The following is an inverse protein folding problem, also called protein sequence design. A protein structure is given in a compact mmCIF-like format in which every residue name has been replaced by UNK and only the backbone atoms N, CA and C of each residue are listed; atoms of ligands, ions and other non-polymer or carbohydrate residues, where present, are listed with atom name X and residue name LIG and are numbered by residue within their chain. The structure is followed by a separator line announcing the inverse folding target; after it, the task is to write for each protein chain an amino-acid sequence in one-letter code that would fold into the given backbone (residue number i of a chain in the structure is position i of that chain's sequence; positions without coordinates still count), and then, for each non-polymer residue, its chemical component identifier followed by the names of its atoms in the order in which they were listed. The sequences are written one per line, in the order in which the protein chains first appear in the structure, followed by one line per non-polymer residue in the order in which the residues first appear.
data_IF_310307752837
#
_entry.id   IF_310307752837
#
_cell.length_a   1.000
_cell.length_b   1.000
_cell.length_c   1.000
_cell.angle_alpha   90.00
_cell.angle_beta   90.00
_cell.angle_gamma   90.00
#
_symmetry.space_group_name_H-M   'P 1'
#
loop_
_entity.id
_entity.type
_entity.pdbx_description
1 polymer ?
#
# COMPACT_ATOMS: atom_id res chain seq x y z
N UNK A 1 -21.26 -3.23 -14.57
CA UNK A 1 -20.48 -3.16 -15.80
C UNK A 1 -19.57 -2.31 -16.06
N UNK A 2 -20.41 -1.06 -16.37
CA UNK A 2 -19.81 0.43 -16.34
C UNK A 2 -19.28 0.65 -15.01
N UNK A 3 -19.70 0.67 -14.17
CA UNK A 3 -19.66 1.33 -12.33
C UNK A 3 -18.20 0.41 -12.14
N UNK A 4 -18.32 -0.80 -12.33
CA UNK A 4 -17.19 -1.88 -11.58
C UNK A 4 -16.11 -1.42 -12.60
N UNK A 5 -15.74 -0.92 -13.71
CA UNK A 5 -14.31 -0.76 -14.65
C UNK A 5 -14.06 0.96 -14.32
N UNK A 6 -14.45 1.70 -13.78
CA UNK A 6 -14.74 2.67 -13.01
C UNK A 6 -14.23 2.89 -11.43
N UNK A 7 -14.35 2.11 -11.17
CA UNK A 7 -13.80 1.42 -9.18
C UNK A 7 -12.29 0.53 -9.35
N UNK A 8 -12.49 -0.13 -10.43
CA UNK A 8 -11.06 -0.91 -10.65
C UNK A 8 -10.17 -0.10 -11.37
N UNK A 9 -10.25 0.91 -12.39
CA UNK A 9 -9.57 2.46 -12.70
C UNK A 9 -8.97 2.99 -11.87
N UNK A 10 -10.37 3.51 -10.84
CA UNK A 10 -9.72 4.60 -9.79
C UNK A 10 -8.65 3.68 -8.61
N UNK A 11 -9.50 2.59 -8.55
CA UNK A 11 -7.92 1.63 -7.88
C UNK A 11 -6.71 1.71 -7.99
N UNK A 12 -6.56 1.59 -9.28
CA UNK A 12 -4.83 1.62 -9.88
C UNK A 12 -4.49 2.65 -9.90
N UNK A 13 -5.37 4.03 -10.13
CA UNK A 13 -4.74 5.49 -9.98
C UNK A 13 -4.31 5.70 -8.02
N UNK A 14 -5.06 5.17 -7.33
CA UNK A 14 -4.43 5.25 -5.94
C UNK A 14 -3.79 4.60 -6.02
N UNK A 15 -3.68 3.21 -6.57
CA UNK A 15 -1.99 2.45 -6.18
C UNK A 15 -1.09 3.29 -6.78
N UNK A 16 -1.08 3.87 -8.04
CA UNK A 16 -0.21 4.68 -9.20
C UNK A 16 0.34 5.46 -8.39
N UNK A 17 -0.50 6.55 -7.07
CA UNK A 17 0.26 7.64 -6.12
C UNK A 17 0.52 6.76 -5.35
N UNK A 18 0.49 5.69 -4.48
CA UNK A 18 1.27 5.12 -3.28
C UNK A 18 2.48 4.66 -3.77
N UNK A 19 2.26 4.24 -5.23
CA UNK A 19 3.74 3.71 -5.59
C UNK A 19 4.96 4.46 -6.19
N UNK A 20 3.93 5.95 -6.51
CA UNK A 20 5.12 7.08 -6.66
C UNK A 20 5.67 7.75 -5.65
N UNK A 21 5.03 7.83 -4.29
CA UNK A 21 5.96 8.66 -3.19
C UNK A 21 6.61 7.45 -2.49
N UNK A 22 6.41 5.84 -2.81
CA UNK A 22 7.36 5.08 -1.80
C UNK A 22 8.29 4.84 -2.89
N UNK A 23 8.58 5.33 -3.90
CA UNK A 23 9.69 5.03 -4.95
C UNK A 23 10.91 5.10 -4.42
N UNK A 24 11.86 4.40 -5.00
CA UNK A 24 13.52 4.28 -4.00
C UNK A 24 14.31 3.57 -5.23
N UNK A 25 15.77 4.13 -5.77
CA UNK A 25 16.67 3.10 -6.15
C UNK A 25 16.66 2.11 -5.33
N UNK A 26 16.98 2.02 -4.16
CA UNK A 26 17.56 1.19 -3.02
C UNK A 26 16.36 1.17 -1.74
N UNK A 27 16.48 0.15 -1.12
CA UNK A 27 15.71 -0.06 -0.04
C UNK A 27 16.11 0.95 0.84
N UNK A 28 16.85 1.71 1.41
CA UNK A 28 17.01 2.38 2.09
C UNK A 28 16.30 4.03 1.85
N UNK A 29 16.32 4.16 0.26
CA UNK A 29 15.43 5.19 0.19
C UNK A 29 13.74 4.93 0.38
N UNK A 30 13.67 3.60 -0.04
CA UNK A 30 12.42 3.28 0.21
C UNK A 30 12.03 4.13 1.53
N UNK A 31 12.34 3.10 2.15
CA UNK A 31 12.69 3.61 4.20
C UNK A 31 12.09 4.85 4.43
N UNK A 32 13.30 5.29 3.90
CA UNK A 32 13.36 7.42 4.33
C UNK A 32 12.52 7.81 3.82
N UNK A 33 11.72 7.80 2.90
CA UNK A 33 10.51 8.04 1.95
C UNK A 33 9.24 7.43 3.31
N UNK A 34 9.10 6.81 3.21
CA UNK A 34 8.07 5.95 4.54
C UNK A 34 7.83 7.05 5.93
N UNK A 35 9.55 6.83 6.05
CA UNK A 35 9.61 7.86 7.32
C UNK A 35 9.68 9.62 7.03
N UNK A 36 10.00 9.48 6.08
CA UNK A 36 9.95 11.25 5.73
C UNK A 36 8.36 11.73 6.07
N UNK A 37 7.18 10.58 5.81
CA UNK A 37 5.88 10.72 6.14
C UNK A 37 5.41 10.42 6.94
N UNK A 38 6.21 9.30 8.05
CA UNK A 38 5.85 9.21 9.06
C UNK A 38 5.94 10.44 10.19
N UNK A 39 7.52 10.66 9.93
CA UNK A 39 7.57 11.96 10.81
C UNK A 39 6.53 13.48 10.48
N UNK A 40 5.72 13.58 9.66
CA UNK A 40 4.86 14.50 10.38
C UNK A 40 3.90 14.39 10.65
N UNK A 41 3.45 12.94 11.00
CA UNK A 41 2.62 12.84 11.71
C UNK A 41 2.22 11.13 11.34
N UNK A 42 1.86 10.18 12.39
CA UNK A 42 1.14 9.15 12.31
C UNK A 42 -0.06 8.81 11.27
N UNK A 43 -1.15 10.22 11.59
CA UNK A 43 -1.68 10.10 10.58
C UNK A 43 -1.71 10.39 8.67
N UNK A 44 -0.71 11.31 8.48
CA UNK A 44 -0.39 11.88 7.69
C UNK A 44 0.27 10.42 6.99
N UNK A 45 1.23 9.26 7.23
CA UNK A 45 1.42 8.17 6.70
C UNK A 45 0.14 7.37 6.62
N UNK A 46 -1.03 7.11 7.25
CA UNK A 46 -1.80 6.58 7.20
C UNK A 46 -3.03 7.62 5.72
N UNK A 47 -2.89 8.17 6.01
CA UNK A 47 -3.96 8.90 4.94
C UNK A 47 -3.11 8.65 3.40
N UNK A 48 -1.82 9.00 3.77
CA UNK A 48 -0.97 9.00 2.25
C UNK A 48 -1.43 7.19 1.27
N UNK A 49 -2.24 6.40 2.01
CA UNK A 49 -2.59 5.37 1.46
C UNK A 49 -4.13 5.27 0.60
N UNK A 50 -4.95 6.11 0.01
CA UNK A 50 -5.93 6.30 -0.66
C UNK A 50 -6.69 5.15 -1.11
N UNK A 51 -5.63 4.13 -1.34
CA UNK A 51 -6.66 2.92 -2.23
C UNK A 51 -7.08 2.18 -1.09
N UNK A 52 -6.50 2.23 0.34
CA UNK A 52 -6.73 1.66 1.57
C UNK A 52 -8.32 2.02 1.55
N UNK A 53 -8.64 3.41 2.14
CA UNK A 53 -9.83 4.52 1.94
C UNK A 53 -10.94 4.23 1.05
N UNK A 54 -10.00 4.19 -0.26
CA UNK A 54 -11.35 3.63 -0.89
C UNK A 54 -11.76 2.26 -0.82
N UNK A 55 -11.25 1.33 -0.50
CA UNK A 55 -11.58 -0.15 -0.39
C UNK A 55 -12.30 -0.37 1.01
N UNK A 56 -11.99 0.41 1.81
CA UNK A 56 -13.14 0.49 2.92
C UNK A 56 -14.22 0.81 2.48
N UNK A 57 -14.74 2.44 1.72
CA UNK A 57 -15.62 2.85 1.13
C UNK A 57 -16.69 1.93 0.58
N UNK A 58 -15.51 1.33 -0.80
CA UNK A 58 -16.57 0.36 -1.27
C UNK A 58 -17.30 -1.17 -0.84
N UNK A 59 -16.31 -1.53 0.40
CA UNK A 59 -16.89 -2.82 1.18
C UNK A 59 -18.03 -2.55 1.88
N UNK A 60 -18.24 -1.10 2.68
CA UNK A 60 -19.58 -0.93 2.98
C UNK A 60 -20.52 -0.63 2.27
N UNK A 61 -20.43 -0.14 0.97
CA UNK A 61 -21.08 0.53 -0.30
C UNK A 61 -21.60 -0.48 -0.58
N UNK A 62 -20.93 -1.59 -0.77
CA UNK A 62 -21.45 -2.79 -1.90
C UNK A 62 -21.88 -3.89 -0.83
N UNK A 63 -21.09 -3.78 0.40
CA UNK A 63 -21.45 -5.36 1.03
C UNK A 63 -20.76 -6.45 0.36
N UNK A 64 -19.37 -6.13 0.04
CA UNK A 64 -17.82 -6.80 -0.20
C UNK A 64 -17.58 -7.25 0.58
N UNK A 65 -17.85 -8.52 0.44
CA UNK A 65 -17.15 -9.54 2.58
C UNK A 65 -16.49 -10.79 1.27
N UNK A 66 -16.59 -11.03 -0.21
CA UNK A 66 -15.76 -12.28 -0.74
C UNK A 66 -14.33 -12.24 -0.27
N UNK A 67 -14.08 -13.20 -0.92
CA UNK A 67 -11.92 -13.86 -0.47
C UNK A 67 -11.43 -13.17 -1.32
N UNK A 68 -11.89 -12.15 -2.07
CA UNK A 68 -10.58 -11.73 -3.30
C UNK A 68 -11.09 -9.81 -2.44
N UNK A 69 -11.95 -9.48 -2.25
CA UNK A 69 -11.92 -8.19 -1.44
C UNK A 69 -11.17 -8.20 -0.29
N UNK A 70 -11.58 -8.84 0.63
CA UNK A 70 -11.20 -9.24 1.94
C UNK A 70 -9.56 -9.73 1.94
N UNK A 71 -8.74 -9.88 1.07
CA UNK A 71 -7.58 -10.24 0.61
C UNK A 71 -7.08 -8.84 0.27
N UNK A 72 -7.41 -7.76 -0.23
CA UNK A 72 -7.15 -6.91 -0.65
C UNK A 72 -7.15 -5.58 1.03
N UNK A 73 -8.23 -5.91 1.76
CA UNK A 73 -8.13 -5.06 2.69
C UNK A 73 -7.20 -5.97 3.70
N UNK A 74 -6.94 -6.68 3.73
CA UNK A 74 -5.93 -7.53 4.97
C UNK A 74 -4.70 -7.16 4.54
N UNK A 75 -4.34 -7.41 2.91
CA UNK A 75 -2.74 -7.06 2.40
C UNK A 75 -2.16 -5.59 2.98
N UNK A 76 -3.31 -4.95 2.51
CA UNK A 76 -2.69 -3.14 2.62
C UNK A 76 -3.11 -3.05 4.05
N UNK A 77 -3.76 -3.62 4.74
CA UNK A 77 -3.73 -3.41 6.39
C UNK A 77 -2.50 -3.95 6.81
N UNK A 78 -2.02 -5.29 6.39
CA UNK A 78 -0.37 -5.43 6.58
C UNK A 78 1.14 -4.68 6.30
N UNK A 79 0.35 -4.00 4.78
CA UNK A 79 1.41 -3.18 4.41
C UNK A 79 1.86 -1.72 4.86
N UNK A 80 0.12 -0.98 5.50
CA UNK A 80 0.72 -0.05 6.32
C UNK A 80 0.96 -0.57 7.55
N UNK A 81 0.40 -1.42 8.61
CA UNK A 81 0.64 -1.72 10.19
C UNK A 81 2.59 -1.78 9.74
N UNK A 82 3.14 -2.35 8.84
CA UNK A 82 4.66 -3.24 8.61
C UNK A 82 4.81 -1.73 8.22
N UNK A 83 4.94 -0.46 7.17
CA UNK A 83 5.32 0.51 7.42
C UNK A 83 5.46 1.58 8.76
N UNK A 84 4.40 1.39 9.46
CA UNK A 84 4.40 2.41 10.56
C UNK A 84 5.25 1.17 11.73
N UNK A 85 5.50 0.17 12.03
CA UNK A 85 6.84 -0.68 12.49
C UNK A 85 7.78 -0.12 12.14
N UNK A 86 8.41 -0.04 11.16
CA UNK A 86 9.74 0.34 9.91
C UNK A 86 9.68 1.75 10.48
N UNK A 87 8.85 2.46 10.84
CA UNK A 87 9.12 4.26 10.88
C UNK A 87 9.61 4.24 12.46
N UNK A 88 8.96 3.76 13.20
CA UNK A 88 8.73 3.73 14.73
C UNK A 88 10.47 3.06 15.19
N UNK A 89 10.55 2.18 14.20
CA UNK A 89 11.88 1.33 14.64
C UNK A 89 12.99 2.11 13.95
N UNK A 90 12.87 3.21 13.21
CA UNK A 90 13.98 4.16 12.46
C UNK A 90 14.54 4.74 13.34
N UNK A 91 13.29 5.44 14.18
CA UNK A 91 13.31 6.40 15.44
C UNK A 91 14.06 6.10 16.71
N UNK A 92 13.65 4.58 16.84
CA UNK A 92 14.19 3.92 17.94
C UNK A 92 15.68 3.55 17.32
N UNK A 93 16.54 3.69 16.87
CA UNK A 93 17.50 3.34 15.90
C UNK A 93 17.58 1.88 15.82
N UNK A 94 16.77 0.95 15.65
CA UNK A 94 16.60 -0.31 16.35
C UNK A 94 16.20 -0.50 14.80
N UNK A 95 16.30 -0.41 13.23
CA UNK A 95 16.10 -0.84 12.09
C UNK A 95 16.73 -2.21 11.97
N UNK A 96 17.50 -2.41 11.94
CA UNK A 96 18.18 -4.12 12.42
C UNK A 96 17.69 -5.24 12.65
N UNK A 97 16.52 -4.75 14.24
CA UNK A 97 15.44 -5.78 14.21
C UNK A 97 14.41 -6.34 13.87
N UNK A 98 13.97 -5.23 12.90
CA UNK A 98 13.05 -5.48 11.85
C UNK A 98 13.38 -5.82 10.35
N UNK A 99 14.43 -5.18 9.78
CA UNK A 99 14.84 -5.80 8.53
C UNK A 99 16.37 -5.53 8.57
N UNK A 100 16.84 -6.60 9.01
CA UNK A 100 18.38 -7.20 8.61
C UNK A 100 18.97 -7.27 7.31
N UNK A 101 18.46 -6.39 6.40
CA UNK A 101 18.90 -6.55 4.91
C UNK A 101 19.97 -4.99 4.64
N UNK A 102 20.75 -5.33 3.67
CA UNK A 102 21.65 -4.03 3.35
C UNK A 102 20.69 -3.08 2.84
N UNK A 103 20.83 -1.55 3.07
CA UNK A 103 19.35 -0.64 2.70
C UNK A 103 20.31 -0.17 1.78
N UNK A 104 21.59 -0.26 0.88
CA UNK A 104 22.11 -0.37 -0.41
C UNK A 104 21.79 -0.98 -1.17
N UNK A 105 21.15 -2.29 -1.31
CA UNK A 105 19.82 -3.03 -1.83
C UNK A 105 18.94 -2.62 -2.86
N UNK A 106 19.79 -2.85 -4.40
CA UNK A 106 18.79 -1.90 -5.06
C UNK A 106 17.20 -2.54 -5.40
N UNK A 107 16.34 -1.69 -5.52
CA UNK A 107 15.03 -2.19 -5.69
C UNK A 107 15.06 -2.22 -7.59
N UNK A 108 14.48 -3.36 -7.86
CA UNK A 108 13.99 -3.18 -9.76
C UNK A 108 12.91 -2.73 -9.56
N UNK A 109 12.47 -1.08 -10.26
CA UNK A 109 11.30 -0.36 -10.12
C UNK A 109 10.11 -1.35 -10.71
N UNK A 110 10.10 -2.48 -10.94
CA UNK A 110 8.44 -3.16 -11.43
C UNK A 110 8.03 -3.40 -9.80
N UNK A 111 8.95 -3.62 -9.21
CA UNK A 111 8.81 -4.28 -7.80
C UNK A 111 7.24 -3.45 -7.05
N UNK A 112 7.52 -2.19 -7.62
CA UNK A 112 6.55 -0.73 -6.81
C UNK A 112 5.45 -0.46 -7.58
N UNK A 113 5.27 -1.53 -9.11
CA UNK A 113 3.91 -1.40 -9.66
C UNK A 113 3.23 -2.66 -9.13
N UNK A 114 3.52 -3.85 -8.29
CA UNK A 114 2.86 -4.90 -8.69
C UNK A 114 1.58 -4.88 -8.51
N UNK A 115 1.36 -3.91 -7.13
CA UNK A 115 0.01 -3.49 -6.46
C UNK A 115 -0.73 -2.36 -7.31
N UNK A 116 -0.79 -2.01 -7.91
CA UNK A 116 -1.28 -1.77 -9.02
C UNK A 116 -2.01 -2.67 -10.06
N UNK A 117 -1.57 -3.85 -10.56
CA UNK A 117 -1.86 -5.01 -11.17
C UNK A 117 -2.51 -5.51 -10.20
N UNK A 118 -1.97 -6.03 -9.13
CA UNK A 118 -2.79 -7.25 -8.25
C UNK A 118 -4.06 -6.65 -7.97
N UNK A 119 -4.25 -5.92 -7.10
CA UNK A 119 -5.09 -5.32 -6.56
C UNK A 119 -6.71 -4.78 -7.37
N UNK A 120 -6.26 -4.19 -8.35
CA UNK A 120 -7.88 -3.57 -9.62
C UNK A 120 -8.06 -5.24 -9.84
N UNK A 121 -6.77 -6.50 -10.43
CA UNK A 121 -7.11 -7.56 -10.28
C UNK A 121 -8.51 -8.53 -9.22
N UNK A 122 -7.75 -8.10 -8.29
CA UNK A 122 -8.64 -8.71 -7.00
C UNK A 122 -10.23 -8.01 -6.91
N UNK A 123 -10.08 -6.87 -7.29
CA UNK A 123 -11.38 -5.80 -6.75
C UNK A 123 -12.11 -6.64 -8.14
N UNK A 124 -11.58 -6.28 -9.87
CA UNK A 124 -12.88 -6.98 -10.71
C UNK A 124 -13.49 -8.25 -10.11
N UNK A 125 -12.52 -8.83 -10.56
CA UNK A 125 -12.76 -10.30 -9.57
C UNK A 125 -13.80 -10.81 -8.19
N UNK A 126 -13.75 -9.49 -7.39
CA UNK A 126 -14.59 -9.46 -6.17
C UNK A 126 -16.13 -8.94 -6.79
N UNK A 127 -15.90 -8.28 -7.96
CA UNK A 127 -17.38 -7.85 -8.38
C UNK A 127 -17.76 -8.58 -8.94
N UNK A 128 -17.11 -9.61 -9.80
CA UNK A 128 -17.58 -10.62 -10.51
C UNK A 128 -18.28 -11.85 -10.15
N UNK A 129 -17.61 -12.47 -8.84
CA UNK A 129 -17.89 -13.46 -7.81
C UNK A 129 -18.79 -13.52 -6.99
#
# INVERSE_FOLDING_TARGET
MNETIIYVFTLALFELYESSWQRGSTFGAIINNIYARYKRSVFYLILSHPAFIFCLYLGVAYDLTNFWFLSILFLKFLDISYKLVLAKKIEEHRLAEVLPIPLDMPIQPWMMYLNVILYPLFLYLAFVT
#
